data_IF_552550249005
#
_entry.id   IF_552550249005
#
_cell.length_a   1.000
_cell.length_b   1.000
_cell.length_c   1.000
_cell.angle_alpha   90.00
_cell.angle_beta   90.00
_cell.angle_gamma   90.00
#
_symmetry.space_group_name_H-M   'P 1'
#
loop_
_entity.id
_entity.type
_entity.pdbx_description
1 polymer ?
#
# COMPACT_ATOMS: atom_id res chain seq x y z
N UNK A 1 -7.51 15.56 -6.18
CA UNK A 1 -6.91 14.19 -6.97
C UNK A 1 -6.75 13.02 -6.05
N UNK A 2 -5.71 13.07 -5.02
CA UNK A 2 -5.30 11.96 -4.06
C UNK A 2 -6.79 11.64 -3.14
N UNK A 3 -7.58 11.87 -2.89
CA UNK A 3 -8.92 11.70 -2.11
C UNK A 3 -9.63 10.55 -3.44
N UNK A 4 -9.38 10.88 -4.80
CA UNK A 4 -10.42 10.22 -5.53
C UNK A 4 -9.18 8.26 -5.64
N UNK A 5 -7.94 8.51 -5.59
CA UNK A 5 -7.00 7.37 -5.00
C UNK A 5 -7.07 6.40 -3.88
N UNK A 6 -7.51 7.21 -2.90
CA UNK A 6 -7.74 6.65 -1.45
C UNK A 6 -9.34 5.87 -1.87
N UNK A 7 -10.18 6.85 -2.31
CA UNK A 7 -11.78 5.92 -2.83
C UNK A 7 -11.54 4.64 -3.37
N UNK A 8 -10.21 4.89 -4.27
CA UNK A 8 -10.14 3.52 -5.20
C UNK A 8 -9.58 2.85 -4.58
N UNK A 9 -8.68 2.85 -3.72
CA UNK A 9 -7.77 1.50 -3.27
C UNK A 9 -8.79 1.14 -2.22
N UNK A 10 -9.99 1.53 -1.11
CA UNK A 10 -10.80 1.05 -0.60
C UNK A 10 -11.64 0.11 -1.01
N UNK A 11 -12.21 0.73 -2.63
CA UNK A 11 -13.07 -0.06 -3.45
C UNK A 11 -12.27 -1.13 -4.17
N UNK A 12 -11.45 -0.77 -4.11
CA UNK A 12 -10.68 -2.66 -4.65
C UNK A 12 -10.46 -2.88 -3.66
N UNK A 13 -9.72 -3.08 -2.29
CA UNK A 13 -9.65 -4.16 -1.35
C UNK A 13 -11.47 -4.79 -0.95
N UNK A 14 -12.20 -3.49 -0.85
CA UNK A 14 -13.34 -4.66 -0.83
C UNK A 14 -13.72 -5.80 -1.75
N UNK A 15 -13.43 -4.68 -2.73
CA UNK A 15 -14.15 -5.58 -3.92
C UNK A 15 -13.36 -6.67 -4.32
N UNK A 16 -12.04 -6.93 -3.51
CA UNK A 16 -11.26 -8.54 -3.94
C UNK A 16 -11.35 -9.24 -3.17
N UNK A 17 -11.92 -8.47 -1.83
CA UNK A 17 -12.59 -9.83 -0.37
C UNK A 17 -13.97 -10.27 -0.68
N UNK A 18 -14.86 -9.55 -1.34
CA UNK A 18 -15.68 -9.91 -1.70
C UNK A 18 -15.87 -10.72 -2.84
N UNK A 19 -15.16 -10.96 -4.12
CA UNK A 19 -14.61 -11.51 -5.53
C UNK A 19 -13.90 -13.12 -4.59
N UNK A 20 -12.74 -12.90 -3.81
CA UNK A 20 -12.56 -14.28 -3.06
C UNK A 20 -13.36 -14.59 -2.17
N UNK A 21 -14.17 -13.93 -1.45
CA UNK A 21 -15.27 -14.63 -0.96
C UNK A 21 -16.42 -15.73 -1.38
N UNK A 22 -16.58 -14.34 -2.71
CA UNK A 22 -17.98 -15.25 -2.96
C UNK A 22 -17.32 -16.72 -3.70
N UNK A 23 -15.93 -16.83 -4.83
CA UNK A 23 -15.81 -18.02 -5.24
C UNK A 23 -14.91 -18.68 -4.93
N UNK A 24 -14.11 -18.36 -3.82
CA UNK A 24 -13.23 -19.32 -3.21
C UNK A 24 -13.47 -19.92 -1.78
N UNK A 25 -14.91 -18.84 -1.26
CA UNK A 25 -15.12 -19.27 -0.27
C UNK A 25 -14.18 -18.98 1.03
N UNK A 26 -13.34 -17.73 0.84
CA UNK A 26 -12.18 -17.66 1.66
C UNK A 26 -12.23 -16.29 1.57
N UNK A 27 -11.99 -15.92 3.43
CA UNK A 27 -12.02 -14.21 3.36
C UNK A 27 -10.44 -14.23 3.44
N UNK A 28 -9.86 -13.06 2.69
CA UNK A 28 -8.38 -12.60 3.29
C UNK A 28 -8.04 -12.13 4.51
N UNK A 29 -9.27 -11.80 4.97
CA UNK A 29 -9.05 -11.13 6.80
C UNK A 29 -8.81 -12.35 7.80
N UNK A 30 -9.51 -13.38 7.35
CA UNK A 30 -9.32 -14.47 8.19
C UNK A 30 -8.32 -15.03 7.75
N UNK A 31 -7.11 -14.76 7.39
CA UNK A 31 -5.88 -15.62 7.02
C UNK A 31 -5.22 -15.50 7.80
N UNK A 32 -5.47 -16.16 9.12
CA UNK A 32 -4.23 -16.20 10.16
C UNK A 32 -2.74 -17.26 10.46
N UNK A 33 -1.93 -16.90 10.41
CA UNK A 33 -0.72 -17.58 10.86
C UNK A 33 -0.46 -17.70 12.22
N UNK A 34 -0.20 -19.39 12.50
CA UNK A 34 -0.32 -20.01 13.68
C UNK A 34 -1.43 -19.06 14.60
N UNK A 35 -2.52 -19.12 14.59
CA UNK A 35 -4.02 -18.34 15.15
C UNK A 35 -3.55 -17.13 15.50
N UNK A 36 -2.54 -16.41 16.10
CA UNK A 36 -2.38 -15.21 16.00
C UNK A 36 -1.94 -13.98 15.54
N UNK A 37 -1.31 -13.85 14.47
CA UNK A 37 -0.76 -13.21 13.20
C UNK A 37 -2.15 -13.12 12.79
N UNK A 38 -2.73 -12.26 12.49
CA UNK A 38 -3.43 -11.99 11.14
C UNK A 38 -2.98 -11.05 10.32
N UNK A 39 -2.21 -12.30 9.30
CA UNK A 39 -1.82 -11.94 7.77
C UNK A 39 -2.32 -11.24 7.09
N UNK A 40 -3.81 -11.54 7.13
CA UNK A 40 -4.60 -11.04 6.10
C UNK A 40 -4.67 -9.41 6.72
N UNK A 41 -5.09 -9.29 7.35
CA UNK A 41 -4.71 -7.88 8.13
C UNK A 41 -3.81 -7.07 7.91
N UNK A 42 -2.29 -7.81 8.14
CA UNK A 42 -1.09 -7.38 7.90
C UNK A 42 -1.54 -6.97 5.99
N UNK A 43 -1.48 -8.00 5.45
CA UNK A 43 -1.20 -8.07 4.00
C UNK A 43 -1.95 -6.94 3.28
N UNK A 44 -3.32 -6.64 3.69
CA UNK A 44 -4.34 -5.04 3.35
C UNK A 44 -4.45 -4.45 4.12
N UNK A 45 -3.78 -4.13 5.12
CA UNK A 45 -2.74 -2.58 5.91
C UNK A 45 -1.57 -2.11 4.60
N UNK A 46 -0.71 -3.34 4.68
CA UNK A 46 0.60 -2.70 3.46
C UNK A 46 0.24 -2.45 2.48
N UNK A 47 -1.01 -2.99 1.90
CA UNK A 47 -1.61 -2.51 0.16
C UNK A 47 -1.93 -1.18 0.25
N UNK A 48 -2.93 -0.89 1.33
CA UNK A 48 -3.55 0.10 1.72
C UNK A 48 -2.53 1.42 1.91
N UNK A 49 -1.58 1.42 3.01
CA UNK A 49 -0.38 2.05 3.03
C UNK A 49 0.42 2.53 1.85
N UNK A 50 0.88 1.56 0.96
CA UNK A 50 1.39 1.61 -0.34
C UNK A 50 0.41 2.55 -1.05
N UNK A 51 -0.53 2.48 -0.98
CA UNK A 51 -1.93 2.86 -2.29
C UNK A 51 -1.97 4.61 -1.47
N UNK A 52 -1.90 4.86 -0.55
CA UNK A 52 -1.68 5.99 0.12
C UNK A 52 -0.46 6.65 -0.20
N UNK A 53 0.22 6.28 0.21
CA UNK A 53 1.49 6.89 -0.25
C UNK A 53 1.94 7.27 -1.82
N UNK A 54 1.61 6.28 -2.59
CA UNK A 54 1.18 6.63 -3.88
C UNK A 54 0.23 8.18 -4.03
N UNK A 55 -0.86 7.84 -3.62
CA UNK A 55 -1.80 9.20 -3.80
C UNK A 55 -1.64 10.53 -3.32
N UNK A 56 -0.69 10.32 -1.85
CA UNK A 56 0.16 11.59 -1.61
C UNK A 56 1.26 12.43 -1.87
N UNK A 57 2.21 10.94 -2.70
CA UNK A 57 3.28 11.83 -3.50
C UNK A 57 2.89 11.71 -4.63
N UNK A 58 1.66 11.50 -5.33
CA UNK A 58 0.92 12.43 -6.70
C UNK A 58 0.47 13.83 -5.95
N UNK A 59 0.04 14.23 -4.94
CA UNK A 59 0.05 15.55 -4.56
C UNK A 59 0.92 16.12 -4.62
N UNK A 60 2.21 15.60 -4.63
CA UNK A 60 3.69 16.46 -4.37
C UNK A 60 3.39 17.31 -2.80
N UNK A 61 3.08 17.53 -1.71
CA UNK A 61 2.74 17.80 -0.97
C UNK A 61 3.56 16.98 0.43
N UNK A 62 4.45 17.97 0.89
CA UNK A 62 5.58 17.11 1.76
C UNK A 62 4.68 16.40 3.45
N UNK A 63 4.51 15.21 3.66
CA UNK A 63 4.05 14.40 4.48
C UNK A 63 4.35 14.75 5.86
N UNK A 64 2.82 15.07 6.89
CA UNK A 64 2.98 15.49 8.11
C UNK A 64 1.84 14.12 9.09
N UNK A 65 2.95 14.33 10.27
CA UNK A 65 1.96 13.24 11.18
C UNK A 65 0.41 13.24 11.35
N UNK A 66 -0.12 14.19 10.95
CA UNK A 66 -1.70 14.23 10.79
C UNK A 66 -2.56 13.34 9.92
N UNK A 67 -1.16 13.03 8.24
CA UNK A 67 -1.93 12.39 7.73
C UNK A 67 -1.28 11.00 8.45
N UNK A 68 -0.87 9.96 9.41
CA UNK A 68 -1.21 8.85 9.69
C UNK A 68 -2.27 8.94 10.30
N UNK A 69 -3.13 9.99 10.95
CA UNK A 69 -4.54 9.67 11.03
C UNK A 69 -5.08 9.46 10.29
N UNK A 70 -5.09 10.16 8.97
CA UNK A 70 -5.94 10.01 7.87
C UNK A 70 -5.48 8.55 7.02
N UNK A 71 -4.47 7.77 7.41
CA UNK A 71 -3.81 6.91 6.79
C UNK A 71 -4.90 5.43 7.99
N UNK A 72 -4.88 5.93 9.39
CA UNK A 72 -5.46 5.09 9.93
C UNK A 72 -7.10 5.03 9.91
N UNK A 73 -7.49 6.26 9.89
CA UNK A 73 -8.95 6.36 9.46
C UNK A 73 -9.48 5.45 7.99
N UNK A 74 -8.56 5.62 7.04
CA UNK A 74 -8.88 4.44 5.58
C UNK A 74 -8.57 3.19 6.09
N UNK A 75 -7.91 2.70 7.30
CA UNK A 75 -7.94 1.37 7.73
C UNK A 75 -9.14 1.10 8.23
N UNK A 76 -9.29 2.11 8.84
CA UNK A 76 -10.70 1.71 10.04
C UNK A 76 -12.06 1.69 8.98
N UNK A 77 -12.16 2.73 7.78
CA UNK A 77 -13.21 2.62 6.88
C UNK A 77 -13.15 1.34 6.63
N UNK A 78 -12.08 1.13 5.31
CA UNK A 78 -11.70 -0.25 5.51
C UNK A 78 -12.26 -1.84 5.66
N UNK A 79 -11.81 -1.78 6.61
CA UNK A 79 -11.98 -2.74 7.93
C UNK A 79 -13.60 -3.23 7.82
N UNK A 80 -14.61 -1.67 8.10
CA UNK A 80 -15.69 -1.99 8.54
C UNK A 80 -16.65 -2.04 7.09
N UNK A 81 -16.00 -1.76 5.95
CA UNK A 81 -16.48 -2.24 4.54
C UNK A 81 -16.55 -3.55 4.39
N UNK A 82 -15.28 -4.06 4.60
CA UNK A 82 -15.23 -5.71 4.15
C UNK A 82 -16.40 -6.23 5.18
N UNK A 83 -16.48 -6.00 6.85
CA UNK A 83 -17.51 -6.60 7.48
C UNK A 83 -18.66 -6.52 6.93
N UNK A 84 -19.16 -5.16 6.74
CA UNK A 84 -20.34 -4.67 6.43
C UNK A 84 -20.82 -5.75 5.14
N UNK A 85 -19.97 -6.05 4.10
CA UNK A 85 -19.87 -6.23 2.33
C UNK A 85 -19.96 -7.70 3.03
N UNK A 86 -19.49 -8.80 4.04
CA UNK A 86 -19.80 -9.75 4.14
C UNK A 86 -20.96 -10.08 5.09
N UNK A 87 -21.57 -9.14 5.92
CA UNK A 87 -23.09 -9.09 6.49
C UNK A 87 -24.17 -9.15 4.80
N UNK A 88 -23.48 -8.25 3.81
CA UNK A 88 -24.76 -7.77 2.43
C UNK A 88 -24.40 -9.34 2.38
N UNK A 89 -23.86 -10.00 2.21
CA UNK A 89 -23.82 -11.00 1.13
C UNK A 89 -23.62 -12.10 1.94
N UNK A 90 -23.97 -12.46 3.24
CA UNK A 90 -23.57 -14.08 3.61
C UNK A 90 -25.36 -13.85 3.36
N UNK A 91 -26.09 -15.15 3.22
CA UNK A 91 -27.55 -16.10 3.34
C UNK A 91 -27.80 -17.25 3.96
N UNK A 92 -28.51 -17.46 4.46
CA UNK A 92 -29.22 -18.24 5.33
C UNK A 92 -29.98 -19.40 4.30
N UNK A 93 -29.01 -20.80 5.00
CA UNK A 93 -30.01 -21.92 4.13
C UNK A 93 -31.55 -22.10 4.93
N UNK A 94 -32.12 -23.13 4.33
CA UNK A 94 -33.17 -23.79 5.06
C UNK A 94 -32.68 -24.49 6.29
N UNK A 95 -31.15 -24.87 6.21
CA UNK A 95 -30.83 -26.04 7.41
C UNK A 95 -29.99 -24.78 8.07
N UNK A 96 -30.38 -23.14 8.09
CA UNK A 96 -30.05 -22.20 9.32
C UNK A 96 -28.32 -22.12 9.34
N UNK A 97 -27.82 -23.35 8.20
CA UNK A 97 -26.03 -22.75 7.63
C UNK A 97 -26.18 -21.40 7.24
N UNK A 98 -25.29 -20.77 7.41
CA UNK A 98 -24.78 -19.70 6.51
C UNK A 98 -24.09 -20.09 5.40
N UNK A 99 -24.38 -19.65 4.28
CA UNK A 99 -24.28 -19.95 2.85
C UNK A 99 -23.27 -18.69 2.59
N UNK A 100 -22.78 -18.56 1.60
CA UNK A 100 -22.34 -17.17 0.74
C UNK A 100 -22.49 -17.48 -1.06
N UNK A 101 -23.06 -18.83 -1.03
CA UNK A 101 -23.58 -18.96 -2.49
C UNK A 101 -24.94 -18.25 -3.15
N UNK A 102 -25.10 -17.00 -2.63
CA UNK A 102 -26.25 -16.30 -2.57
C UNK A 102 -27.89 -17.23 -2.54
N UNK A 103 -27.65 -18.42 -1.68
CA UNK A 103 -28.77 -19.39 -2.03
C UNK A 103 -29.61 -19.29 -0.43
N UNK A 104 -30.74 -18.78 -0.45
CA UNK A 104 -31.87 -19.36 0.79
C UNK A 104 -31.95 -17.59 1.00
N UNK A 105 -32.49 -17.29 2.47
CA UNK A 105 -32.91 -15.92 2.84
C UNK A 105 -31.17 -14.57 2.96
N UNK A 106 -31.62 -13.68 2.67
CA UNK A 106 -30.51 -12.85 2.63
C UNK A 106 -30.43 -12.78 4.51
N UNK A 107 -28.96 -12.73 4.96
CA UNK A 107 -29.29 -12.28 6.39
C UNK A 107 -29.49 -11.01 6.97
N UNK A 108 -29.45 -10.52 6.20
CA UNK A 108 -30.16 -8.74 6.55
C UNK A 108 -31.81 -8.75 6.64
N UNK A 109 -32.59 -9.88 6.44
CA UNK A 109 -33.80 -9.66 6.59
C UNK A 109 -34.43 -11.22 7.34
N UNK A 110 -33.30 -11.83 7.76
CA UNK A 110 -33.66 -12.77 8.95
C UNK A 110 -33.98 -11.76 10.32
N UNK A 111 -35.10 -12.37 10.82
CA UNK A 111 -35.94 -12.04 12.40
C UNK A 111 -35.38 -13.39 12.68
N UNK A 112 -35.16 -13.29 14.35
CA UNK A 112 -34.56 -13.59 15.40
C UNK A 112 -35.37 -13.29 16.70
N UNK A 113 -35.72 -14.40 17.62
CA UNK A 113 -36.43 -13.76 18.89
C UNK A 113 -35.33 -14.61 19.79
N UNK A 114 -35.09 -12.84 20.52
CA UNK A 114 -34.40 -12.91 21.67
C UNK A 114 -34.85 -13.54 22.75
N UNK A 115 -33.98 -14.17 23.94
CA UNK A 115 -34.34 -14.45 25.00
C UNK A 115 -35.53 -13.79 25.71
N UNK A 116 -35.69 -12.50 25.43
CA UNK A 116 -36.81 -11.81 25.88
C UNK A 116 -38.39 -11.92 24.93
N UNK A 117 -37.87 -12.75 24.41
CA UNK A 117 -39.08 -12.78 23.12
C UNK A 117 -39.76 -12.00 22.52
N UNK A 118 -38.50 -11.05 22.57
CA UNK A 118 -38.55 -9.93 21.18
C UNK A 118 -37.91 -10.40 20.18
N UNK A 119 -38.74 -10.00 18.66
CA UNK A 119 -38.50 -10.44 17.57
C UNK A 119 -37.52 -9.32 17.08
N UNK A 120 -36.58 -9.31 16.43
CA UNK A 120 -35.37 -8.49 15.95
C UNK A 120 -34.72 -8.67 14.92
N UNK A 121 -34.63 -7.91 13.85
CA UNK A 121 -34.18 -8.01 12.42
C UNK A 121 -32.70 -8.07 12.71
N UNK A 122 -32.21 -9.25 12.23
CA UNK A 122 -30.38 -8.91 12.09
C UNK A 122 -30.18 -8.19 11.74
N UNK A 123 -29.51 -6.99 12.63
CA UNK A 123 -28.79 -6.03 11.67
C UNK A 123 -27.23 -6.19 11.78
N UNK A 124 -26.30 -5.43 10.95
CA UNK A 124 -24.93 -5.25 10.87
C UNK A 124 -24.09 -5.70 12.35
N UNK A 125 -24.71 -4.92 13.29
CA UNK A 125 -24.20 -5.13 14.81
C UNK A 125 -23.93 -6.48 15.51
N UNK A 126 -25.84 -6.54 15.14
CA UNK A 126 -25.88 -7.83 15.60
C UNK A 126 -25.50 -9.40 15.27
N UNK A 127 -25.29 -9.32 14.09
CA UNK A 127 -24.35 -9.88 12.93
C UNK A 127 -23.24 -9.92 13.16
N UNK A 128 -22.26 -8.95 13.54
CA UNK A 128 -21.06 -9.00 13.97
C UNK A 128 -21.55 -9.96 15.30
N UNK A 129 -21.91 -9.38 16.03
CA UNK A 129 -21.92 -10.38 17.65
C UNK A 129 -21.72 -11.64 17.29
N UNK A 130 -23.10 -12.04 17.05
CA UNK A 130 -23.15 -13.42 16.46
C UNK A 130 -21.77 -13.99 16.14
N UNK A 131 -21.19 -13.41 15.05
CA UNK A 131 -20.15 -14.19 14.09
C UNK A 131 -19.11 -14.45 15.47
N UNK A 132 -18.80 -13.35 15.95
CA UNK A 132 -17.76 -13.26 17.30
C UNK A 132 -18.33 -14.44 18.30
N UNK A 133 -19.32 -14.55 18.73
CA UNK A 133 -19.44 -15.67 19.62
C UNK A 133 -20.11 -16.75 19.15
N UNK A 134 -19.81 -17.04 18.00
CA UNK A 134 -19.95 -18.43 17.22
C UNK A 134 -18.95 -18.98 16.08
N UNK A 135 -18.22 -18.33 15.38
CA UNK A 135 -16.90 -18.42 14.93
C UNK A 135 -16.11 -19.74 15.66
N UNK A 136 -16.34 -20.92 15.46
CA UNK A 136 -15.36 -22.31 15.12
C UNK A 136 -14.15 -21.72 14.63
N UNK A 137 -12.51 -21.73 15.07
CA UNK A 137 -11.32 -21.24 14.27
C UNK A 137 -11.19 -22.60 13.86
N UNK A 138 -10.82 -22.57 12.52
CA UNK A 138 -10.53 -24.12 11.79
C UNK A 138 -8.89 -23.87 11.87
N UNK A 139 -7.81 -24.43 12.43
CA UNK A 139 -6.65 -24.60 11.97
C UNK A 139 -5.82 -25.79 11.34
N UNK A 140 -5.10 -25.49 9.98
CA UNK A 140 -4.86 -26.22 9.59
C UNK A 140 -3.34 -26.17 9.45
N UNK A 141 -2.88 -27.76 10.20
CA UNK A 141 -1.19 -27.96 10.21
C UNK A 141 -0.69 -28.25 9.16
N UNK A 142 0.34 -28.05 9.16
CA UNK A 142 1.14 -28.44 8.00
C UNK A 142 1.44 -29.63 6.99
N UNK A 143 0.93 -30.74 8.13
CA UNK A 143 0.98 -32.14 7.55
C UNK A 143 -0.65 -32.56 7.03
N UNK A 144 -1.46 -31.77 6.07
CA UNK A 144 -3.02 -31.83 6.11
C UNK A 144 -3.85 -31.64 6.66
N UNK A 145 -3.41 -31.98 8.38
CA UNK A 145 -4.92 -32.21 9.27
C UNK A 145 -5.27 -30.94 9.58
N UNK A 146 -6.41 -31.00 9.70
CA UNK A 146 -7.55 -29.54 9.70
C UNK A 146 -7.94 -29.73 11.56
N UNK A 147 -7.63 -29.46 12.20
CA UNK A 147 -8.46 -29.40 13.74
C UNK A 147 -9.02 -28.22 13.92
N UNK A 148 -10.13 -28.31 13.86
CA UNK A 148 -11.25 -27.14 14.73
C UNK A 148 -11.36 -27.06 15.88
N UNK A 149 -10.52 -25.83 16.52
CA UNK A 149 -10.24 -25.40 17.74
C UNK A 149 -11.71 -24.45 17.93
N UNK A 150 -12.44 -25.27 19.50
CA UNK A 150 -13.48 -24.94 19.89
C UNK A 150 -12.79 -23.39 20.13
N UNK A 151 -12.55 -22.17 19.60
CA UNK A 151 -12.61 -20.64 20.01
C UNK A 151 -13.53 -20.24 21.02
N UNK A 152 -13.28 -19.85 22.38
CA UNK A 152 -14.36 -19.05 23.06
C UNK A 152 -14.66 -17.71 22.35
N UNK A 153 -15.83 -17.00 22.56
CA UNK A 153 -16.36 -16.06 22.45
C UNK A 153 -15.13 -14.97 22.42
N UNK A 154 -14.53 -15.05 23.76
CA UNK A 154 -13.37 -13.88 24.36
C UNK A 154 -12.35 -13.85 23.20
N UNK A 155 -11.93 -14.89 23.08
CA UNK A 155 -10.42 -15.19 21.85
C UNK A 155 -11.38 -14.50 20.68
N UNK A 156 -12.14 -15.16 20.23
CA UNK A 156 -12.54 -14.45 18.87
C UNK A 156 -12.73 -12.66 18.59
N UNK A 157 -13.12 -12.05 19.97
CA UNK A 157 -13.28 -10.68 19.97
C UNK A 157 -11.77 -9.92 20.24
N UNK A 158 -10.71 -10.59 20.89
CA UNK A 158 -9.18 -10.37 21.01
C UNK A 158 -8.71 -10.74 19.43
N UNK A 159 -9.14 -11.79 18.35
CA UNK A 159 -8.66 -11.41 17.29
C UNK A 159 -8.70 -10.62 16.41
N UNK A 160 -10.37 -10.30 16.28
CA UNK A 160 -10.70 -9.75 15.71
C UNK A 160 -10.69 -7.81 15.78
N UNK A 161 -10.20 -7.70 17.48
CA UNK A 161 -9.17 -6.35 17.94
C UNK A 161 -8.16 -6.58 17.25
N UNK A 162 -7.23 -7.89 16.99
CA UNK A 162 -5.98 -7.48 16.69
C UNK A 162 -5.85 -7.71 15.36
N UNK A 163 -6.67 -7.95 14.19
CA UNK A 163 -6.77 -7.63 13.51
C UNK A 163 -6.85 -6.07 12.81
N UNK A 164 -7.82 -5.26 13.27
CA UNK A 164 -7.79 -3.76 13.14
C UNK A 164 -6.55 -3.11 13.56
N UNK A 165 -5.96 -4.26 14.69
CA UNK A 165 -4.58 -3.07 15.27
C UNK A 165 -3.79 -2.91 14.03
N UNK A 166 -3.33 -4.31 13.94
CA UNK A 166 -2.12 -4.85 12.80
C UNK A 166 -2.72 -4.30 11.50
N UNK A 167 -3.73 -4.55 11.41
CA UNK A 167 -4.39 -3.12 9.33
C UNK A 167 -3.91 -1.82 9.62
N UNK A 168 -3.94 -1.30 10.78
CA UNK A 168 -3.31 0.15 11.28
C UNK A 168 -2.15 0.50 11.33
N UNK A 169 -1.47 -0.60 12.48
CA UNK A 169 0.23 -0.21 12.31
C UNK A 169 0.99 -0.54 10.64
N UNK A 170 0.26 -1.63 9.50
CA UNK A 170 0.95 -1.94 8.83
C UNK A 170 0.64 -0.27 7.58
N UNK A 171 -0.84 -0.53 7.81
CA UNK A 171 -0.79 0.64 6.80
C UNK A 171 0.10 1.91 7.09
N UNK A 172 0.16 2.53 8.76
CA UNK A 172 1.36 3.64 8.65
C UNK A 172 2.10 3.30 8.28
N UNK A 173 2.92 2.10 8.93
CA UNK A 173 4.40 1.61 8.68
C UNK A 173 4.67 1.77 7.13
N UNK A 174 4.38 0.92 6.15
CA UNK A 174 4.19 1.17 4.93
C UNK A 174 3.76 2.56 4.81
N UNK A 175 3.21 3.21 4.56
CA UNK A 175 2.85 4.47 4.04
C UNK A 175 3.86 5.10 4.57
N UNK A 176 4.69 5.17 6.11
CA UNK A 176 5.82 6.12 6.22
C UNK A 176 7.17 5.65 5.31
N UNK A 177 7.56 4.36 5.55
CA UNK A 177 8.58 3.80 5.00
C UNK A 177 8.30 4.37 3.06
N UNK A 178 7.24 4.44 2.68
CA UNK A 178 7.53 4.49 1.19
C UNK A 178 7.25 6.22 0.84
N UNK A 179 7.45 6.75 1.93
CA UNK A 179 7.61 8.22 1.90
C UNK A 179 8.48 8.92 2.55
N UNK A 180 9.19 8.42 3.60
CA UNK A 180 10.67 8.61 4.26
C UNK A 180 11.91 8.40 3.10
N UNK A 181 11.78 7.99 2.44
CA UNK A 181 13.18 8.13 1.01
C UNK A 181 13.25 9.32 -0.27
N UNK A 182 11.46 10.15 0.18
CA UNK A 182 11.26 10.95 -0.61
C UNK A 182 12.23 12.44 -0.39
N UNK A 183 12.89 13.03 -0.96
CA UNK A 183 13.97 14.23 -1.22
C UNK A 183 12.30 14.57 -1.05
N UNK A 184 12.79 16.52 -0.31
CA UNK A 184 11.53 17.36 -0.46
C UNK A 184 11.84 18.74 -0.19
N UNK A 185 12.00 19.71 -0.88
CA UNK A 185 12.52 20.87 -0.72
C UNK A 185 11.42 21.72 0.43
N UNK A 186 12.68 21.95 1.50
CA UNK A 186 12.33 22.69 2.46
C UNK A 186 11.64 24.26 2.63
N UNK A 187 11.91 24.65 1.28
CA UNK A 187 11.20 26.23 0.86
C UNK A 187 10.07 26.05 0.73
N UNK A 188 9.65 25.28 -0.54
CA UNK A 188 8.52 24.86 -0.93
C UNK A 188 7.33 23.89 -0.54
N UNK A 189 8.13 22.90 1.04
CA UNK A 189 7.60 21.96 1.61
C UNK A 189 6.99 20.84 0.32
N UNK A 190 7.12 20.57 -1.10
CA UNK A 190 6.93 19.63 -2.06
C UNK A 190 8.19 19.05 -2.41
N UNK A 191 7.78 17.34 -2.62
CA UNK A 191 8.70 16.49 -2.89
C UNK A 191 9.47 16.87 -4.10
N UNK A 192 10.75 16.75 -4.30
CA UNK A 192 11.57 16.46 -5.23
C UNK A 192 10.66 15.84 -6.49
N UNK A 193 10.50 16.38 -7.72
CA UNK A 193 10.83 15.32 -8.78
C UNK A 193 11.86 14.97 -9.52
N UNK A 194 12.18 13.28 -9.97
CA UNK A 194 13.20 13.08 -10.26
C UNK A 194 13.17 12.59 -11.78
N UNK A 195 14.00 13.20 -12.59
CA UNK A 195 14.11 12.70 -14.31
C UNK A 195 15.37 12.51 -14.57
N UNK A 196 15.50 11.10 -14.88
CA UNK A 196 16.23 10.28 -15.54
C UNK A 196 16.42 11.38 -16.85
N UNK A 197 18.01 11.42 -16.84
CA UNK A 197 18.72 12.20 -17.87
C UNK A 197 18.98 11.07 -19.07
N UNK A 198 20.27 10.65 -18.62
CA UNK A 198 20.84 9.46 -19.02
C UNK A 198 21.77 8.74 -18.58
N UNK A 199 22.21 7.20 -19.51
CA UNK A 199 22.88 6.10 -18.59
C UNK A 199 24.13 6.35 -19.30
N UNK A 200 25.55 5.75 -18.75
CA UNK A 200 26.98 5.60 -18.83
C UNK A 200 27.58 4.59 -18.70
N UNK A 201 28.30 4.35 -19.57
CA UNK A 201 29.42 3.19 -19.03
C UNK A 201 30.10 3.37 -17.69
N UNK A 202 30.67 2.42 -17.03
CA UNK A 202 32.28 2.14 -16.48
C UNK A 202 33.47 3.42 -17.19
N UNK A 203 33.55 2.64 -18.26
CA UNK A 203 34.52 3.30 -19.28
C UNK A 203 34.69 4.63 -19.41
N UNK A 204 33.65 5.17 -19.66
CA UNK A 204 33.35 6.98 -19.60
C UNK A 204 32.97 7.93 -18.39
N UNK A 205 33.37 7.04 -17.31
CA UNK A 205 32.77 7.61 -15.85
C UNK A 205 33.75 8.93 -15.71
N UNK A 206 35.54 9.33 -16.08
CA UNK A 206 36.29 10.59 -15.59
C UNK A 206 35.54 11.12 -17.28
N UNK A 207 35.24 10.93 -18.22
CA UNK A 207 34.62 11.98 -19.24
C UNK A 207 33.82 12.96 -19.17
N UNK A 208 32.40 11.88 -17.93
CA UNK A 208 31.54 12.06 -17.85
C UNK A 208 31.55 13.19 -16.35
N UNK A 209 32.20 12.96 -15.53
CA UNK A 209 32.34 13.62 -14.78
C UNK A 209 33.16 14.56 -14.69
N UNK A 210 34.65 14.72 -15.64
CA UNK A 210 34.70 16.09 -15.95
C UNK A 210 34.22 17.44 -16.50
N UNK A 211 32.84 16.73 -17.34
CA UNK A 211 31.92 17.48 -17.85
C UNK A 211 30.65 17.89 -16.55
N UNK A 212 30.63 16.85 -15.95
CA UNK A 212 29.60 17.51 -14.87
C UNK A 212 30.47 18.38 -13.95
N UNK A 213 31.46 18.58 -13.64
CA UNK A 213 31.97 19.80 -12.67
C UNK A 213 31.97 20.89 -13.42
N UNK A 214 32.23 20.77 -15.24
CA UNK A 214 31.94 22.26 -15.39
C UNK A 214 30.69 22.50 -16.13
N UNK A 215 30.01 21.93 -15.48
CA UNK A 215 28.33 21.78 -16.10
C UNK A 215 27.79 24.03 -15.86
N UNK A 216 28.42 24.28 -14.37
CA UNK A 216 28.40 25.47 -14.43
C UNK A 216 28.08 27.06 -15.39
N UNK A 217 28.80 26.30 -16.76
CA UNK A 217 29.02 26.96 -17.76
C UNK A 217 28.38 26.89 -19.46
N UNK A 218 28.15 24.73 -19.31
CA UNK A 218 27.26 24.68 -20.35
C UNK A 218 25.78 23.36 -20.52
N UNK A 219 24.75 24.27 -20.55
CA UNK A 219 23.36 22.87 -19.98
C UNK A 219 22.95 22.45 -21.64
N UNK A 220 23.87 22.76 -22.38
CA UNK A 220 23.55 22.04 -24.25
C UNK A 220 24.57 21.13 -24.10
N UNK A 221 25.44 20.99 -23.45
CA UNK A 221 26.23 19.59 -23.52
C UNK A 221 25.82 18.42 -22.65
N UNK A 222 25.11 18.66 -21.38
CA UNK A 222 24.45 17.70 -21.27
C UNK A 222 23.40 16.76 -22.00
N UNK A 223 22.93 17.40 -22.72
CA UNK A 223 21.82 17.11 -23.75
C UNK A 223 22.31 15.89 -24.97
N UNK A 224 23.34 16.47 -25.22
CA UNK A 224 24.28 15.96 -26.24
C UNK A 224 24.91 14.72 -25.46
N UNK A 225 25.40 14.72 -24.17
CA UNK A 225 25.72 13.13 -23.87
C UNK A 225 24.22 11.94 -23.56
N UNK A 226 23.39 12.85 -23.32
CA UNK A 226 21.99 12.04 -23.46
C UNK A 226 22.01 11.64 -25.09
N UNK A 227 21.99 11.76 -25.53
CA UNK A 227 22.22 11.13 -27.08
C UNK A 227 22.88 11.03 -27.67
N UNK A 228 24.37 10.36 -26.77
CA UNK A 228 24.88 9.28 -27.28
C UNK A 228 24.38 8.06 -26.91
N UNK A 229 23.44 7.50 -28.45
CA UNK A 229 22.70 6.18 -28.40
C UNK A 229 23.60 5.01 -27.27
N UNK A 230 22.10 4.81 -26.70
CA UNK A 230 22.02 3.39 -25.52
C UNK A 230 22.66 2.50 -26.43
N UNK A 231 24.09 2.39 -26.17
CA UNK A 231 24.81 1.06 -25.95
C UNK A 231 24.10 0.18 -24.99
N UNK A 232 23.75 -0.69 -25.27
CA UNK A 232 23.73 -1.70 -24.27
C UNK A 232 24.94 -2.27 -23.88
N UNK A 233 25.51 -1.87 -22.59
CA UNK A 233 26.48 -2.19 -22.03
C UNK A 233 26.24 -3.20 -22.21
N UNK A 234 27.02 -4.29 -22.57
CA UNK A 234 27.00 -5.63 -21.81
C UNK A 234 27.49 -6.30 -20.83
N UNK A 235 28.04 -4.64 -20.28
CA UNK A 235 28.50 -5.15 -18.87
C UNK A 235 27.22 -5.48 -17.60
N UNK A 236 27.41 -6.07 -16.33
CA UNK A 236 26.02 -5.80 -15.80
C UNK A 236 26.39 -4.58 -14.74
N UNK A 237 27.25 -3.06 -14.95
CA UNK A 237 27.65 -2.55 -14.40
C UNK A 237 27.35 -1.16 -15.35
N UNK A 238 26.41 -0.19 -14.29
CA UNK A 238 26.28 0.76 -15.65
C UNK A 238 26.29 2.02 -14.62
N UNK A 239 26.04 3.63 -15.23
CA UNK A 239 25.95 4.38 -14.10
C UNK A 239 24.72 5.17 -14.62
N UNK A 240 23.59 6.05 -13.97
CA UNK A 240 22.19 6.48 -14.09
C UNK A 240 22.41 7.79 -13.71
N UNK A 241 22.27 8.72 -14.43
CA UNK A 241 22.15 10.34 -13.66
C UNK A 241 20.64 10.78 -13.76
N UNK A 242 20.08 10.95 -13.04
CA UNK A 242 18.91 11.56 -12.92
C UNK A 242 19.11 12.84 -12.17
N UNK A 243 18.08 13.77 -12.21
CA UNK A 243 17.84 15.20 -12.23
C UNK A 243 16.80 15.23 -10.97
N UNK A 244 17.27 15.42 -9.77
CA UNK A 244 16.02 15.78 -8.25
C UNK A 244 15.79 16.98 -8.22
N UNK A 245 14.84 17.68 -8.69
CA UNK A 245 14.68 18.86 -8.45
C UNK A 245 12.73 19.62 -8.01
N UNK A 246 12.82 20.71 -7.14
CA UNK A 246 11.66 21.15 -6.70
C UNK A 246 11.13 21.68 -8.09
N UNK A 247 9.91 21.87 -8.52
CA UNK A 247 9.53 22.21 -9.50
C UNK A 247 8.62 24.06 -9.69
N UNK A 248 8.51 24.24 -8.11
CA UNK A 248 8.22 25.47 -7.78
C UNK A 248 9.77 26.38 -7.17
N UNK A 249 10.75 26.05 -6.99
CA UNK A 249 11.74 26.47 -6.52
C UNK A 249 12.86 26.73 -7.29
N UNK A 250 12.68 26.12 -8.40
CA UNK A 250 13.70 25.34 -9.91
C UNK A 250 15.12 25.43 -8.57
N UNK A 251 15.45 24.89 -7.76
CA UNK A 251 16.07 24.17 -7.25
C UNK A 251 15.94 22.69 -7.14
N UNK A 252 17.61 22.04 -7.30
CA UNK A 252 17.74 20.44 -7.56
C UNK A 252 19.42 20.24 -7.43
N UNK A 253 19.77 18.99 -7.88
CA UNK A 253 20.77 18.24 -8.07
C UNK A 253 20.79 16.96 -8.65
N UNK A 254 22.54 16.70 -9.31
CA UNK A 254 22.18 15.83 -10.06
C UNK A 254 22.42 14.77 -8.92
N UNK A 255 21.89 13.80 -9.22
CA UNK A 255 22.47 12.31 -8.63
C UNK A 255 22.76 11.10 -9.48
N UNK A 256 23.97 10.58 -9.44
CA UNK A 256 24.73 9.84 -9.86
C UNK A 256 24.71 8.69 -9.30
N UNK A 257 24.18 7.43 -9.87
CA UNK A 257 23.78 6.30 -9.40
C UNK A 257 24.91 4.88 -10.26
N UNK A 258 25.75 4.10 -8.99
CA UNK A 258 26.16 2.94 -10.15
C UNK A 258 25.09 2.08 -9.52
N UNK A 259 24.84 0.97 -11.04
CA UNK A 259 23.96 0.13 -11.03
C UNK A 259 24.86 -1.08 -10.95
N UNK A 260 25.08 -2.14 -10.27
CA UNK A 260 25.60 -3.89 -10.72
C UNK A 260 24.21 -5.03 -10.41
N UNK A 261 23.83 -5.14 -11.27
CA UNK A 261 22.47 -6.18 -11.34
C UNK A 261 21.61 -5.93 -10.85
N UNK A 262 21.11 -6.23 -9.91
CA UNK A 262 20.03 -5.39 -8.55
C UNK A 262 20.59 -4.62 -7.60
N UNK A 263 21.67 -4.21 -7.88
CA UNK A 263 22.04 -2.90 -6.53
C UNK A 263 22.38 -1.82 -7.26
N UNK A 264 22.35 -0.62 -6.59
CA UNK A 264 21.99 0.49 -6.64
C UNK A 264 22.47 1.17 -5.62
N UNK A 265 23.82 1.93 -5.87
CA UNK A 265 24.57 2.77 -4.75
C UNK A 265 24.67 3.92 -5.60
N UNK A 266 24.51 5.03 -4.62
CA UNK A 266 24.56 6.65 -4.87
C UNK A 266 26.10 7.19 -4.55
N UNK A 267 26.80 7.24 -5.82
CA UNK A 267 28.22 7.67 -5.20
C UNK A 267 28.34 9.24 -5.55
N UNK A 268 27.79 10.19 -6.31
CA UNK A 268 27.86 11.34 -6.19
C UNK A 268 26.54 12.38 -6.07
N UNK A 269 26.04 13.65 -5.22
CA UNK A 269 25.26 14.52 -5.85
C UNK A 269 26.36 15.79 -6.23
N UNK A 270 25.50 16.30 -7.29
CA UNK A 270 25.79 17.89 -7.16
C UNK A 270 24.82 18.81 -7.04
N UNK A 271 24.76 19.32 -6.62
CA UNK A 271 23.86 21.17 -6.28
C UNK A 271 24.00 21.77 -7.81
N UNK A 272 22.43 22.23 -8.54
CA UNK A 272 22.90 22.62 -9.50
C UNK A 272 21.68 24.06 -9.07
N UNK A 273 22.28 25.43 -9.64
CA UNK A 273 21.34 26.03 -9.64
C UNK A 273 20.35 26.71 -10.21
N UNK A 274 19.44 27.42 -10.44
CA UNK A 274 18.19 27.60 -11.24
C UNK A 274 17.99 27.73 -12.64
N UNK A 275 19.40 28.36 -13.12
CA UNK A 275 19.12 28.47 -14.60
C UNK A 275 19.79 27.64 -15.70
N UNK A 276 20.23 26.24 -14.74
CA UNK A 276 20.59 25.03 -14.96
C UNK A 276 19.46 24.44 -15.47
N UNK A 277 18.39 24.49 -14.41
CA UNK A 277 17.26 22.96 -14.57
C UNK A 277 16.31 23.76 -15.15
N UNK A 278 16.65 24.71 -15.69
CA UNK A 278 15.42 25.38 -17.14
C UNK A 278 15.44 24.64 -18.68
N UNK A 279 17.00 24.40 -18.41
CA UNK A 279 17.94 23.86 -19.53
C UNK A 279 17.36 22.54 -19.74
N UNK A 280 17.35 21.67 -18.99
CA UNK A 280 17.61 20.31 -18.39
C UNK A 280 15.88 20.03 -18.74
N UNK A 281 15.10 20.26 -17.79
CA UNK A 281 13.19 20.38 -18.25
C UNK A 281 13.10 19.91 -19.24
#
# INVERSE_FOLDING_TARGET
>A
MYIFLIILSIMSVITTEYIATAFIDFSILNLNFWVVIPAGSILIGMFLGWACSKAFNKSNKKFKKWHCLIVASVAIITFLGINYMEYRTTYLSDDYTTSRTFEGTPISEFIYTNNDGTEVKMNFINYQKYLLDNLDSTIKFKSGTTAEVKTSGQINYIVYFLQIIFMIIFAIFYFVINLSNLKYCDKCRRYHTVKHLFNFSPLEYDTVMNKLEDINYYALDLKELGNTKKKKSDSDVYFKVELSYCSQCKSGEIIIKKHKGNNSDNIKNISIDNSLIESLI
#
